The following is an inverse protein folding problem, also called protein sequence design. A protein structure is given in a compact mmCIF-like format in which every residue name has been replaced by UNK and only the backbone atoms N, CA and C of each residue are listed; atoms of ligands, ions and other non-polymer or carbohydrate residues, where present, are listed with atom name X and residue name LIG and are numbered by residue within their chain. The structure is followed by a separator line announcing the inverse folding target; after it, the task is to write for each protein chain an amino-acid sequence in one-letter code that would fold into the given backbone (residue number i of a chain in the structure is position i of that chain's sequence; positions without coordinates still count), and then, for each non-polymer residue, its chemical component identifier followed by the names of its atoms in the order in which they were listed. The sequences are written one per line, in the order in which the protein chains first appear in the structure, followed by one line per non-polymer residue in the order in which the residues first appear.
data_IF_470514952255
#
_entry.id   IF_470514952255
#
_cell.length_a   1.000
_cell.length_b   1.000
_cell.length_c   1.000
_cell.angle_alpha   90.00
_cell.angle_beta   90.00
_cell.angle_gamma   90.00
#
_symmetry.space_group_name_H-M   'P 1'
#
loop_
_entity.id
_entity.type
_entity.pdbx_description
1 polymer ?
#
# COMPACT_ATOMS: atom_id res chain seq x y z
N UNK A 1 18.89 -10.74 -19.83
CA UNK A 1 19.22 -9.52 -19.50
C UNK A 1 18.03 -9.15 -18.68
N UNK A 2 18.85 -9.28 -17.30
CA UNK A 2 17.42 -8.78 -15.72
C UNK A 2 17.17 -7.68 -15.89
N UNK A 3 15.90 -7.23 -16.35
CA UNK A 3 15.94 -5.62 -16.22
C UNK A 3 16.09 -4.45 -14.92
N UNK A 4 17.23 -4.32 -14.89
CA UNK A 4 17.68 -3.98 -13.53
C UNK A 4 17.87 -2.16 -13.27
N UNK A 5 17.03 -1.96 -14.50
CA UNK A 5 16.92 -0.18 -14.88
C UNK A 5 16.41 0.42 -13.75
N UNK A 6 16.96 1.15 -13.30
CA UNK A 6 17.56 2.31 -11.90
C UNK A 6 17.53 3.69 -12.03
N UNK A 7 16.01 4.14 -11.30
CA UNK A 7 16.69 5.45 -11.53
C UNK A 7 16.88 6.03 -9.93
N UNK A 8 18.20 6.82 -9.87
CA UNK A 8 18.56 7.72 -8.81
C UNK A 8 17.62 9.25 -8.68
N UNK A 9 16.91 9.62 -7.84
CA UNK A 9 16.53 10.14 -7.06
C UNK A 9 17.51 11.10 -5.89
N UNK A 10 18.23 12.65 -5.92
CA UNK A 10 18.76 12.94 -5.30
C UNK A 10 18.46 14.27 -5.10
N UNK A 11 18.94 14.82 -3.83
CA UNK A 11 18.37 16.20 -3.17
C UNK A 11 19.35 16.67 -3.18
N UNK A 12 20.03 17.67 -3.79
CA UNK A 12 21.12 19.02 -3.84
C UNK A 12 20.75 20.14 -2.90
N UNK A 13 21.29 20.07 -2.05
CA UNK A 13 20.99 21.36 -1.18
C UNK A 13 22.16 22.60 -1.19
N UNK A 14 23.02 23.25 -0.46
CA UNK A 14 23.92 24.37 -0.35
C UNK A 14 24.95 23.43 0.59
N UNK A 15 26.38 23.56 0.38
CA UNK A 15 27.20 22.80 1.25
C UNK A 15 27.55 23.69 1.95
N UNK A 16 28.45 23.42 2.38
CA UNK A 16 29.56 24.21 3.70
C UNK A 16 30.83 24.38 2.66
N UNK A 17 30.82 25.82 2.53
CA UNK A 17 31.91 26.32 1.92
C UNK A 17 33.22 26.25 2.26
N UNK A 18 34.58 25.90 1.75
CA UNK A 18 36.06 25.99 2.64
C UNK A 18 36.31 27.53 2.11
N UNK A 19 36.71 28.04 4.07
CA UNK A 19 37.23 29.34 3.88
C UNK A 19 38.50 29.47 3.35
N UNK A 20 38.36 30.25 2.45
CA UNK A 20 39.65 30.93 1.65
C UNK A 20 39.95 30.23 0.33
N UNK A 21 39.19 29.49 -0.17
CA UNK A 21 39.24 28.52 -1.29
C UNK A 21 37.85 28.27 -2.06
N UNK A 22 37.55 27.91 -3.25
CA UNK A 22 36.73 27.57 -3.68
C UNK A 22 36.37 26.08 -3.60
N UNK A 23 35.00 25.95 -3.40
CA UNK A 23 34.50 24.80 -3.56
C UNK A 23 33.77 24.44 -1.80
N UNK A 24 33.30 23.05 -1.52
CA UNK A 24 32.79 22.65 -0.18
C UNK A 24 33.57 21.61 0.56
N UNK A 25 33.13 21.43 1.66
CA UNK A 25 33.55 20.73 2.34
C UNK A 25 33.38 19.55 2.46
N UNK A 26 34.24 18.68 2.33
CA UNK A 26 34.34 16.95 1.75
C UNK A 26 33.70 15.95 3.14
N UNK A 27 33.28 14.89 3.03
CA UNK A 27 33.08 13.75 3.81
C UNK A 27 33.25 13.06 3.10
N UNK A 28 33.94 11.18 4.00
CA UNK A 28 33.89 10.57 3.44
C UNK A 28 32.84 9.34 4.21
N UNK A 29 31.93 9.18 3.14
CA UNK A 29 30.85 8.41 3.25
C UNK A 29 31.06 7.33 2.98
N UNK A 30 30.89 6.02 4.22
CA UNK A 30 31.40 4.48 4.39
C UNK A 30 30.04 3.77 3.95
N UNK A 31 30.31 3.15 2.69
CA UNK A 31 29.01 2.11 2.45
C UNK A 31 29.26 0.61 3.35
N UNK A 32 28.52 0.51 3.59
CA UNK A 32 29.02 -1.43 3.98
C UNK A 32 28.67 -2.37 2.96
N UNK A 33 27.86 -1.75 1.48
CA UNK A 33 27.76 -3.07 0.49
C UNK A 33 29.00 -2.96 0.06
N UNK A 34 30.01 -2.13 -0.08
CA UNK A 34 31.23 -2.07 -0.86
C UNK A 34 32.73 -2.11 0.03
N UNK A 35 32.61 -1.90 1.04
CA UNK A 35 33.24 -2.11 2.24
C UNK A 35 34.21 -0.96 2.08
N UNK A 36 34.06 0.41 1.67
CA UNK A 36 35.16 1.87 1.18
C UNK A 36 33.91 2.73 1.39
N UNK A 37 34.70 3.92 1.75
CA UNK A 37 34.48 5.33 1.73
C UNK A 37 34.36 6.19 0.53
N UNK A 38 33.73 7.10 -0.01
CA UNK A 38 34.10 8.18 -1.14
C UNK A 38 33.80 9.21 -0.52
N UNK A 39 34.89 10.21 -0.70
CA UNK A 39 34.41 11.53 -0.17
C UNK A 39 34.65 12.21 -1.23
N UNK A 40 33.50 12.84 -1.30
CA UNK A 40 32.34 14.00 -1.81
C UNK A 40 31.89 15.13 -0.52
N UNK A 41 31.55 16.04 -0.94
CA UNK A 41 31.01 17.27 -0.29
C UNK A 41 29.29 16.88 -0.81
N UNK A 42 28.79 16.41 -1.98
CA UNK A 42 27.52 16.08 -2.38
C UNK A 42 26.99 14.20 -2.59
N UNK A 43 26.30 13.89 -1.39
CA UNK A 43 26.02 12.43 -1.09
C UNK A 43 25.71 11.92 -2.43
N UNK A 44 24.92 12.26 -3.41
CA UNK A 44 24.42 12.03 -4.51
C UNK A 44 25.07 11.42 -5.46
N UNK A 45 26.28 11.82 -5.74
CA UNK A 45 27.39 11.56 -6.22
C UNK A 45 28.31 10.38 -5.96
N UNK A 46 28.60 10.36 -4.35
CA UNK A 46 29.20 8.78 -4.03
C UNK A 46 28.19 7.84 -3.93
N UNK A 47 26.69 8.02 -3.98
CA UNK A 47 25.77 6.85 -4.20
C UNK A 47 25.61 6.27 -5.70
N UNK A 48 25.61 7.61 -6.48
CA UNK A 48 25.33 6.93 -8.02
C UNK A 48 27.10 6.30 -8.11
N UNK A 49 28.08 6.27 -7.73
CA UNK A 49 29.48 5.59 -8.12
C UNK A 49 29.42 4.42 -7.43
N UNK A 50 28.88 3.88 -6.38
CA UNK A 50 28.20 2.98 -5.61
C UNK A 50 27.44 2.12 -6.46
N UNK A 51 26.24 2.35 -6.88
CA UNK A 51 25.42 2.22 -7.31
C UNK A 51 25.89 1.91 -8.41
N UNK A 52 26.70 1.73 -9.12
CA UNK A 52 27.34 1.90 -10.68
C UNK A 52 28.02 0.33 -10.33
N UNK A 53 29.25 0.16 -9.13
CA UNK A 53 29.86 -0.41 -8.73
C UNK A 53 29.48 -1.60 -8.10
N UNK A 54 28.35 -1.28 -7.66
CA UNK A 54 26.96 -2.92 -7.75
C UNK A 54 26.79 -3.03 -8.39
N UNK A 55 26.48 -2.89 -10.26
CA UNK A 55 26.07 -2.89 -11.06
C UNK A 55 24.52 -3.04 -11.62
N UNK A 56 24.44 -2.00 -10.57
CA UNK A 56 22.52 -1.13 -11.06
C UNK A 56 22.87 -0.43 -12.67
N UNK A 57 22.07 -0.47 -13.05
CA UNK A 57 22.07 -0.07 -14.66
C UNK A 57 20.97 1.50 -14.18
N UNK A 58 21.77 3.04 -13.63
CA UNK A 58 21.34 3.56 -13.42
C UNK A 58 20.89 4.70 -14.65
N UNK A 59 20.07 4.41 -15.26
CA UNK A 59 19.21 5.02 -16.68
C UNK A 59 19.21 6.47 -16.88
N UNK A 60 18.64 7.22 -15.12
CA UNK A 60 17.90 8.19 -14.99
C UNK A 60 18.52 8.16 -13.40
N UNK A 61 18.90 9.71 -13.48
CA UNK A 61 19.39 10.20 -12.14
C UNK A 61 18.55 11.96 -11.95
N UNK A 62 17.35 12.13 -11.04
CA UNK A 62 16.75 13.19 -11.22
C UNK A 62 17.35 14.14 -10.28
N UNK A 63 17.99 15.37 -10.22
CA UNK A 63 18.11 16.14 -9.21
C UNK A 63 17.52 16.95 -8.58
N UNK A 64 17.03 17.02 -7.53
CA UNK A 64 15.92 18.35 -6.87
C UNK A 64 17.06 18.93 -6.37
N UNK A 65 17.22 20.42 -6.54
CA UNK A 65 17.74 21.76 -6.06
C UNK A 65 16.53 23.26 -6.39
N UNK A 66 17.57 23.91 -5.73
CA UNK A 66 16.99 25.22 -5.69
C UNK A 66 18.16 26.58 -6.57
N UNK A 67 17.56 27.20 -7.26
CA UNK A 67 18.81 28.23 -7.79
C UNK A 67 20.23 28.25 -6.74
N UNK A 68 19.70 28.27 -5.49
CA UNK A 68 20.99 28.15 -4.59
C UNK A 68 21.77 27.64 -4.03
N UNK A 69 21.43 26.38 -4.95
CA UNK A 69 21.92 24.68 -4.67
C UNK A 69 23.74 24.68 -5.14
N UNK A 70 24.04 24.01 -4.56
CA UNK A 70 25.74 23.27 -4.93
C UNK A 70 25.61 23.09 -6.11
N UNK A 71 25.45 22.84 -7.10
CA UNK A 71 25.61 22.40 -8.26
C UNK A 71 26.84 22.02 -8.61
N UNK A 72 27.88 23.10 -8.89
CA UNK A 72 29.17 23.08 -9.16
C UNK A 72 29.76 21.53 -8.83
N UNK A 73 29.35 20.96 -7.22
CA UNK A 73 29.48 20.02 -6.44
C UNK A 73 29.33 18.46 -7.85
N UNK A 74 28.23 18.48 -8.43
CA UNK A 74 28.52 17.54 -9.53
C UNK A 74 29.54 17.06 -10.66
N UNK A 75 30.62 18.38 -10.72
CA UNK A 75 31.82 18.14 -11.65
C UNK A 75 32.40 16.44 -10.67
N UNK A 76 32.37 16.08 -9.17
CA UNK A 76 32.65 15.26 -8.29
C UNK A 76 31.87 13.91 -8.57
N UNK A 77 30.81 13.90 -9.31
CA UNK A 77 30.36 12.40 -9.96
C UNK A 77 30.74 11.87 -11.38
N UNK A 78 31.80 12.85 -12.11
CA UNK A 78 32.63 12.24 -13.02
C UNK A 78 33.70 11.82 -12.78
N UNK A 79 34.42 11.04 -13.09
CA UNK A 79 35.90 11.10 -13.01
C UNK A 79 36.97 11.81 -12.94
N UNK A 80 37.91 12.21 -12.72
CA UNK A 80 38.88 13.29 -12.46
C UNK A 80 40.15 13.42 -12.77
N UNK A 81 40.15 12.51 -14.21
CA UNK A 81 40.85 12.54 -15.64
C UNK A 81 39.63 13.61 -16.40
N UNK A 82 38.56 14.10 -16.57
CA UNK A 82 37.63 15.06 -17.02
C UNK A 82 37.86 16.21 -16.24
N UNK A 83 37.88 16.35 -15.11
CA UNK A 83 38.07 17.82 -14.57
C UNK A 83 38.23 18.83 -14.89
N UNK A 84 39.40 19.01 -15.58
CA UNK A 84 40.37 19.93 -16.15
C UNK A 84 39.49 20.52 -17.67
N UNK A 85 38.60 19.66 -18.31
CA UNK A 85 37.67 19.91 -19.21
C UNK A 85 36.98 20.74 -19.08
N UNK A 86 36.33 20.64 -17.86
CA UNK A 86 34.90 21.25 -17.52
C UNK A 86 35.62 22.29 -16.41
N UNK A 87 36.58 23.11 -16.12
CA UNK A 87 37.11 23.79 -15.21
C UNK A 87 36.60 25.33 -15.17
N UNK A 88 36.52 25.94 -16.89
CA UNK A 88 35.78 26.86 -17.33
C UNK A 88 34.25 27.02 -16.60
N UNK A 89 33.33 26.11 -17.09
CA UNK A 89 32.21 25.98 -17.02
C UNK A 89 31.81 25.83 -15.57
N UNK A 90 32.65 24.66 -14.81
CA UNK A 90 32.30 24.62 -13.44
C UNK A 90 32.76 26.13 -13.17
N UNK A 91 33.74 27.10 -13.00
CA UNK A 91 34.00 28.13 -12.29
C UNK A 91 32.72 29.07 -12.28
N UNK A 92 32.14 29.26 -13.53
CA UNK A 92 30.44 29.65 -13.95
C UNK A 92 29.71 29.57 -13.04
N UNK A 93 29.24 28.32 -13.11
CA UNK A 93 28.52 27.54 -12.10
C UNK A 93 28.56 27.88 -10.79
N UNK A 94 29.94 27.59 -10.34
CA UNK A 94 30.51 27.85 -8.82
C UNK A 94 30.20 29.53 -8.80
N UNK A 95 30.07 30.80 -9.67
CA UNK A 95 30.32 31.84 -8.71
C UNK A 95 28.78 32.29 -8.99
N UNK A 96 27.75 31.81 -9.79
CA UNK A 96 26.63 31.87 -10.05
C UNK A 96 25.65 30.80 -8.95
N UNK A 97 25.62 29.83 -8.96
CA UNK A 97 25.15 29.00 -7.84
C UNK A 97 25.16 30.24 -6.37
N UNK A 98 26.13 30.77 -6.05
CA UNK A 98 25.54 31.55 -4.79
C UNK A 98 24.58 32.40 -5.23
N UNK A 99 24.41 33.17 -6.04
CA UNK A 99 23.28 34.48 -6.19
C UNK A 99 22.18 34.02 -6.45
N UNK A 100 22.01 32.85 -7.30
CA UNK A 100 20.97 32.31 -7.87
C UNK A 100 21.76 32.07 -9.32
N UNK A 101 22.04 30.79 -9.96
CA UNK A 101 21.92 30.09 -11.22
C UNK A 101 20.98 30.49 -12.19
N UNK A 102 21.29 30.96 -12.92
CA UNK A 102 19.52 31.26 -14.31
C UNK A 102 19.96 30.05 -14.96
N UNK A 103 18.47 29.60 -15.33
CA UNK A 103 17.99 28.59 -16.22
C UNK A 103 18.54 28.28 -17.25
N UNK A 104 19.82 28.82 -18.01
CA UNK A 104 20.53 29.17 -19.29
C UNK A 104 21.86 28.12 -18.93
N UNK A 105 22.08 28.71 -17.80
CA UNK A 105 23.56 28.50 -17.07
C UNK A 105 23.36 26.85 -16.69
N UNK A 106 22.72 26.36 -16.03
CA UNK A 106 21.85 25.17 -15.50
C UNK A 106 21.57 23.94 -16.45
N UNK A 107 21.07 24.50 -17.19
CA UNK A 107 21.23 23.66 -18.80
C UNK A 107 22.19 23.50 -19.76
N UNK A 108 23.40 24.71 -19.52
CA UNK A 108 24.06 24.13 -19.79
C UNK A 108 25.21 23.15 -19.40
N UNK A 109 25.13 23.13 -17.78
CA UNK A 109 26.05 22.35 -17.05
C UNK A 109 24.87 21.31 -17.11
N UNK A 110 23.59 21.36 -17.06
CA UNK A 110 23.45 19.36 -17.49
C UNK A 110 23.51 18.93 -18.61
N UNK A 111 23.77 19.36 -19.97
CA UNK A 111 24.39 18.94 -21.07
C UNK A 111 25.82 18.34 -20.83
N UNK A 112 26.66 19.05 -20.04
CA UNK A 112 27.93 18.45 -19.70
C UNK A 112 28.08 17.59 -18.42
N UNK A 113 27.44 17.52 -17.47
CA UNK A 113 26.96 15.65 -17.00
C UNK A 113 26.69 15.20 -17.11
N UNK A 114 25.53 15.56 -18.31
CA UNK A 114 24.90 14.43 -19.29
C UNK A 114 25.61 13.64 -19.90
N UNK A 115 26.87 14.01 -20.39
CA UNK A 115 27.72 13.46 -21.49
C UNK A 115 28.69 12.10 -20.88
N UNK A 116 28.57 12.13 -19.56
CA UNK A 116 29.44 11.24 -18.69
C UNK A 116 28.13 10.71 -17.54
N UNK A 117 26.69 10.76 -17.68
CA UNK A 117 25.74 10.21 -16.81
C UNK A 117 24.55 10.49 -17.74
N UNK A 118 24.34 9.21 -18.76
CA UNK A 118 23.42 9.48 -19.74
C UNK A 118 21.66 9.30 -18.80
N UNK A 119 21.31 9.98 -18.77
CA UNK A 119 19.57 10.75 -18.14
C UNK A 119 19.88 11.38 -17.23
N UNK A 120 20.87 11.98 -16.38
CA UNK A 120 20.45 13.19 -15.73
C UNK A 120 19.89 14.50 -15.73
N UNK A 121 19.04 14.56 -14.65
CA UNK A 121 17.87 15.76 -15.11
C UNK A 121 18.23 16.48 -13.95
N UNK A 122 18.46 17.90 -14.25
CA UNK A 122 18.34 19.10 -13.19
C UNK A 122 17.17 19.30 -12.84
N UNK A 123 16.60 19.40 -11.70
CA UNK A 123 15.02 19.89 -11.60
C UNK A 123 15.05 21.19 -10.78
N UNK A 124 15.19 22.54 -10.92
CA UNK A 124 14.78 23.60 -10.09
C UNK A 124 13.81 23.43 -9.61
N UNK A 125 13.31 23.65 -7.95
CA UNK A 125 12.31 23.68 -7.13
C UNK A 125 12.06 24.82 -6.51
N UNK A 126 10.62 25.20 -6.18
CA UNK A 126 10.88 26.21 -4.75
C UNK A 126 10.65 25.00 -4.03
N UNK A 127 11.18 25.07 -2.71
CA UNK A 127 10.90 23.88 -1.95
C UNK A 127 9.36 24.10 -0.67
N UNK A 128 8.44 25.50 -1.31
CA UNK A 128 7.47 25.36 -0.70
C UNK A 128 6.54 25.01 -1.71
N UNK A 129 6.77 24.83 -2.98
CA UNK A 129 5.56 24.11 -4.28
C UNK A 129 6.01 22.56 -4.03
N UNK A 130 4.96 21.90 -3.45
CA UNK A 130 5.13 20.60 -3.48
C UNK A 130 4.87 19.64 -4.26
N UNK A 131 3.64 20.15 -5.02
CA UNK A 131 3.22 19.32 -6.19
C UNK A 131 4.74 19.46 -7.44
N UNK A 132 5.37 19.76 -7.60
CA UNK A 132 6.39 19.66 -8.54
C UNK A 132 7.36 18.59 -8.45
N UNK A 133 7.01 18.13 -7.60
CA UNK A 133 8.13 16.28 -6.95
C UNK A 133 7.56 15.69 -7.53
N UNK A 134 6.20 15.72 -7.39
CA UNK A 134 5.38 14.41 -7.95
C UNK A 134 4.89 14.74 -9.61
N UNK A 135 4.91 15.81 -10.15
CA UNK A 135 4.46 16.12 -11.56
C UNK A 135 5.90 15.98 -12.07
N UNK A 136 7.46 16.26 -12.01
CA UNK A 136 8.22 16.19 -12.63
C UNK A 136 9.07 14.57 -12.24
N UNK A 137 8.49 13.97 -11.49
CA UNK A 137 8.96 12.09 -11.73
C UNK A 137 8.31 11.95 -12.20
N UNK A 138 6.05 11.80 -12.33
CA UNK A 138 5.16 11.26 -13.02
C UNK A 138 6.07 11.51 -14.71
N UNK A 139 6.64 12.75 -14.86
CA UNK A 139 7.00 12.98 -16.31
C UNK A 139 8.02 12.05 -16.84
N UNK A 140 9.22 12.29 -15.63
CA UNK A 140 10.56 11.98 -15.82
C UNK A 140 10.84 9.80 -15.79
N UNK A 141 10.15 9.69 -14.70
CA UNK A 141 10.20 8.41 -14.51
C UNK A 141 9.50 7.63 -15.40
N UNK A 142 9.94 6.52 -16.06
CA UNK A 142 9.38 5.59 -17.15
C UNK A 142 8.26 4.69 -16.85
N UNK A 143 7.33 4.55 -17.73
CA UNK A 143 6.19 3.57 -16.98
C UNK A 143 6.83 2.09 -17.44
N UNK A 144 7.84 1.72 -17.60
CA UNK A 144 8.25 0.36 -17.66
C UNK A 144 9.23 -0.04 -16.56
N UNK A 145 9.08 -1.32 -16.24
CA UNK A 145 9.59 -1.69 -14.61
C UNK A 145 10.79 -1.15 -14.21
N UNK A 146 11.13 0.13 -13.01
CA UNK A 146 11.95 0.81 -13.00
C UNK A 146 12.23 0.24 -11.40
N UNK A 147 13.59 0.16 -10.91
CA UNK A 147 13.56 0.61 -9.10
C UNK A 147 14.19 1.84 -8.79
N UNK A 148 13.72 2.26 -7.63
CA UNK A 148 14.23 3.68 -7.24
C UNK A 148 14.97 3.81 -6.27
N UNK A 149 16.22 5.00 -6.34
CA UNK A 149 16.85 4.62 -5.33
C UNK A 149 16.63 6.51 -4.82
N UNK A 150 16.17 5.99 -4.04
CA UNK A 150 16.28 7.80 -3.01
C UNK A 150 17.24 8.13 -2.25
N UNK A 151 17.99 9.13 -2.47
CA UNK A 151 18.59 10.34 -1.58
C UNK A 151 17.75 10.96 -0.20
N UNK A 152 18.58 11.07 0.73
CA UNK A 152 17.34 12.08 1.19
C UNK A 152 17.94 12.69 2.54
N UNK A 153 19.42 12.72 2.14
CA UNK A 153 20.84 13.54 2.58
C UNK A 153 20.77 15.10 2.77
N UNK A 154 20.54 15.48 1.64
CA UNK A 154 20.93 16.94 1.24
C UNK A 154 19.47 17.66 0.97
N UNK A 155 18.92 18.23 1.73
CA UNK A 155 18.01 18.89 1.50
C UNK A 155 16.98 19.67 2.81
N UNK A 156 16.32 20.45 2.40
CA UNK A 156 15.53 20.53 3.38
C UNK A 156 14.28 19.61 4.01
N UNK A 157 14.31 19.15 4.77
CA UNK A 157 13.96 17.53 5.55
C UNK A 157 11.86 17.69 5.07
N UNK A 158 11.88 18.25 4.33
CA UNK A 158 10.17 17.99 4.05
C UNK A 158 10.35 17.96 2.84
N UNK A 159 11.09 17.94 2.08
CA UNK A 159 11.41 17.57 0.50
C UNK A 159 11.21 16.16 0.47
N UNK A 160 12.21 15.45 1.53
CA UNK A 160 12.70 14.04 1.54
C UNK A 160 11.22 14.00 1.55
N UNK A 161 10.54 14.10 2.59
CA UNK A 161 9.36 13.48 3.29
C UNK A 161 8.29 13.70 1.97
N UNK A 162 8.04 14.86 1.13
CA UNK A 162 7.26 15.13 0.15
C UNK A 162 7.25 13.90 -0.88
N UNK A 163 8.49 14.16 -1.11
CA UNK A 163 9.56 12.80 -2.55
C UNK A 163 9.11 11.43 -1.79
N UNK A 164 9.07 10.89 -0.57
CA UNK A 164 8.91 9.71 -0.72
C UNK A 164 7.76 9.70 -0.68
N UNK A 165 6.48 10.09 0.20
CA UNK A 165 5.08 10.17 -0.04
C UNK A 165 4.80 9.77 -2.07
N UNK A 166 5.03 11.06 -2.57
CA UNK A 166 4.91 10.65 -3.76
C UNK A 166 5.28 9.78 -4.32
N UNK A 167 6.54 8.92 -4.14
CA UNK A 167 6.81 7.52 -5.04
C UNK A 167 5.69 6.52 -4.53
N UNK A 168 5.51 6.75 -2.93
CA UNK A 168 4.40 5.44 -2.79
C UNK A 168 3.10 5.88 -3.46
N UNK A 169 2.85 7.18 -4.35
CA UNK A 169 1.45 7.07 -4.78
C UNK A 169 2.04 6.87 -6.16
N UNK A 170 2.97 6.87 -6.36
CA UNK A 170 3.48 6.55 -8.00
C UNK A 170 3.65 5.27 -7.97
N UNK A 171 4.33 4.27 -7.11
CA UNK A 171 4.20 3.33 -7.45
C UNK A 171 2.59 2.36 -7.85
N UNK A 172 1.47 3.32 -7.97
CA UNK A 172 0.38 2.43 -8.31
C UNK A 172 0.13 3.10 -9.71
N UNK A 173 0.54 4.07 -10.33
CA UNK A 173 0.23 4.25 -11.56
C UNK A 173 1.75 3.82 -12.09
N UNK A 174 2.93 3.75 -11.62
CA UNK A 174 4.03 3.37 -12.87
C UNK A 174 4.45 2.25 -11.85
N UNK A 175 5.33 1.36 -12.96
CA UNK A 175 5.55 -0.02 -12.84
C UNK A 175 6.77 0.00 -11.86
N UNK A 176 6.59 0.64 -10.33
CA UNK A 176 8.27 0.42 -9.80
C UNK A 176 8.08 -0.46 -8.79
N UNK A 177 8.77 -1.36 -8.94
CA UNK A 177 9.05 -2.99 -8.29
C UNK A 177 9.98 -2.86 -7.23
N UNK A 178 10.62 -1.83 -6.72
CA UNK A 178 11.59 -1.68 -5.43
C UNK A 178 11.99 -0.01 -5.58
N UNK A 179 11.79 0.58 -3.84
CA UNK A 179 12.26 1.70 -3.74
C UNK A 179 13.29 1.55 -2.42
N UNK A 180 14.08 1.63 -2.63
CA UNK A 180 15.53 1.76 -1.20
C UNK A 180 15.98 3.10 -1.18
N UNK A 181 16.12 3.50 -0.17
CA UNK A 181 16.29 4.66 0.95
C UNK A 181 17.52 5.20 1.31
N UNK A 182 18.30 5.98 1.09
CA UNK A 182 19.79 5.99 1.13
C UNK A 182 19.74 7.29 2.30
N UNK A 183 20.48 7.53 3.15
CA UNK A 183 20.70 8.28 3.83
C UNK A 183 22.34 8.67 4.79
N UNK A 184 23.26 9.35 4.08
CA UNK A 184 24.72 9.59 4.65
C UNK A 184 24.06 10.70 5.78
N UNK A 185 24.16 9.88 7.03
CA UNK A 185 24.22 10.11 8.39
C UNK A 185 25.33 10.68 9.00
N UNK A 186 25.47 12.39 8.79
CA UNK A 186 26.72 12.90 9.33
C UNK A 186 26.61 13.13 10.53
N UNK A 187 25.43 12.86 11.16
CA UNK A 187 24.80 13.53 12.36
C UNK A 187 25.51 11.81 13.80
N UNK A 188 25.38 10.91 12.66
CA UNK A 188 26.00 9.77 13.48
C UNK A 188 27.33 9.44 13.25
N UNK A 189 27.87 10.27 12.80
CA UNK A 189 29.55 10.26 12.16
C UNK A 189 30.26 10.18 14.17
N UNK A 190 30.02 11.16 14.77
CA UNK A 190 30.44 10.96 16.14
C UNK A 190 31.74 11.07 16.18
N UNK A 191 32.49 10.24 16.59
CA UNK A 191 34.12 10.17 16.70
C UNK A 191 34.99 9.18 15.59
N UNK A 192 34.03 8.42 14.35
CA UNK A 192 34.57 7.71 13.32
C UNK A 192 35.17 8.80 12.54
N UNK A 193 35.87 8.19 11.96
CA UNK A 193 36.71 8.73 10.88
C UNK A 193 35.52 9.23 9.55
N UNK A 194 34.19 8.28 9.47
CA UNK A 194 33.53 8.11 8.29
C UNK A 194 32.29 8.86 8.87
N UNK A 195 31.65 9.13 7.81
CA UNK A 195 30.02 8.74 7.70
C UNK A 195 29.31 7.79 7.47
N UNK A 196 28.40 7.13 8.34
CA UNK A 196 27.81 5.95 8.23
C UNK A 196 26.67 6.18 6.79
N UNK A 197 26.44 5.36 6.61
CA UNK A 197 25.43 5.05 4.79
C UNK A 197 24.29 4.56 5.61
N UNK A 198 23.46 5.09 5.32
CA UNK A 198 22.17 4.39 6.11
C UNK A 198 21.38 3.81 5.01
N UNK A 199 21.03 2.74 4.55
CA UNK A 199 19.84 1.93 3.82
C UNK A 199 18.73 1.82 4.85
N UNK A 200 17.59 2.69 4.32
CA UNK A 200 16.39 1.83 5.08
C UNK A 200 15.62 1.69 4.59
N UNK A 201 15.65 -0.28 4.42
CA UNK A 201 15.27 -0.62 3.33
C UNK A 201 13.86 -1.21 4.43
N UNK A 202 13.40 -1.39 5.48
CA UNK A 202 12.43 -1.43 6.03
C UNK A 202 11.03 -0.42 5.31
N UNK A 203 10.72 0.54 5.02
CA UNK A 203 10.36 1.14 4.47
C UNK A 203 9.50 0.53 3.22
N UNK A 204 9.78 -0.38 2.45
CA UNK A 204 9.11 -1.49 1.83
C UNK A 204 8.19 -2.54 2.36
N UNK A 205 8.70 -2.59 3.67
CA UNK A 205 8.02 -3.57 4.31
C UNK A 205 6.62 -2.60 4.96
N UNK A 206 6.80 -1.41 5.47
CA UNK A 206 5.56 -0.78 6.01
C UNK A 206 4.82 -0.67 4.56
N UNK A 207 4.95 -0.32 3.55
CA UNK A 207 4.11 0.07 2.33
C UNK A 207 2.92 -0.93 1.94
N UNK A 208 4.02 -2.32 1.84
CA UNK A 208 3.42 -3.55 1.96
C UNK A 208 2.55 -4.00 2.44
N UNK A 209 2.43 -3.94 3.71
CA UNK A 209 1.53 -3.63 4.75
C UNK A 209 0.72 -2.66 4.60
N UNK A 210 0.73 -1.97 4.91
CA UNK A 210 -0.44 -0.50 4.30
C UNK A 210 -1.35 -0.90 3.40
N UNK A 211 -0.62 -1.58 1.99
CA UNK A 211 -1.48 -1.91 0.89
C UNK A 211 -2.54 -3.25 1.08
N UNK A 212 -1.38 -3.94 1.96
CA UNK A 212 -2.50 -5.48 1.90
C UNK A 212 -3.23 -5.02 3.24
N UNK A 213 -3.18 -4.29 3.95
CA UNK A 213 -4.18 -3.74 5.13
C UNK A 213 -5.40 -2.97 4.77
N UNK A 214 -5.20 -2.25 3.55
CA UNK A 214 -5.98 -1.80 3.11
C UNK A 214 -7.08 -2.66 2.14
N UNK A 215 -6.20 -3.46 1.35
CA UNK A 215 -6.95 -4.22 0.58
C UNK A 215 -7.54 -5.09 1.65
N UNK A 216 -7.48 -5.80 2.32
CA UNK A 216 -7.96 -6.54 3.45
C UNK A 216 -9.38 -6.27 4.05
N UNK A 217 -9.08 -4.51 4.31
CA UNK A 217 -10.33 -3.94 4.86
C UNK A 217 -11.09 -3.83 4.42
N UNK A 218 -11.31 -3.72 2.80
CA UNK A 218 -11.91 -3.19 2.29
C UNK A 218 -12.77 -4.38 1.39
N UNK A 219 -11.59 -5.64 1.21
CA UNK A 219 -12.37 -6.58 0.51
C UNK A 219 -12.44 -8.02 1.14
N UNK A 220 -11.64 -8.01 2.37
CA UNK A 220 -11.52 -9.49 2.98
C UNK A 220 -10.56 -9.99 2.73
N UNK A 221 -10.02 -9.60 1.36
CA UNK A 221 -8.59 -10.27 0.75
C UNK A 221 -7.36 -10.20 1.97
N UNK A 222 -6.89 -11.92 2.52
CA UNK A 222 -6.17 -11.57 3.67
C UNK A 222 -5.26 -12.28 3.07
N UNK A 223 -4.96 -13.03 1.70
CA UNK A 223 -4.00 -13.81 1.70
C UNK A 223 -2.46 -12.95 0.95
N UNK A 224 -2.16 -11.65 0.81
CA UNK A 224 -1.08 -11.05 0.34
C UNK A 224 -1.02 -10.61 1.80
N UNK A 225 -1.37 -10.40 2.86
CA UNK A 225 -1.64 -10.08 4.12
C UNK A 225 -0.66 -11.34 5.01
N UNK A 226 -1.49 -12.31 5.15
CA UNK A 226 -1.22 -13.18 5.41
C UNK A 226 0.52 -13.92 5.06
N UNK A 227 0.60 -13.55 3.87
CA UNK A 227 1.88 -13.90 3.00
C UNK A 227 2.96 -12.92 3.60
N UNK A 228 2.76 -11.77 4.02
CA UNK A 228 3.77 -10.61 4.68
C UNK A 228 3.89 -11.50 6.34
N UNK A 229 3.52 -12.33 7.11
CA UNK A 229 3.08 -12.89 8.19
C UNK A 229 3.72 -14.12 8.10
N UNK A 230 4.28 -14.01 6.82
CA UNK A 230 4.50 -15.76 6.88
C UNK A 230 4.38 -16.76 6.73
N UNK A 231 2.99 -16.79 6.62
CA UNK A 231 1.52 -17.90 6.61
C UNK A 231 1.43 -17.70 4.99
N UNK A 232 2.13 -18.72 4.19
CA UNK A 232 1.83 -19.05 2.52
C UNK A 232 0.74 -19.36 2.24
N UNK A 233 0.65 -19.68 1.32
CA UNK A 233 -0.87 -20.80 0.19
C UNK A 233 -1.55 -20.58 0.48
N UNK A 234 -2.41 -19.30 0.87
CA UNK A 234 -4.08 -19.21 1.63
C UNK A 234 -4.82 -18.44 0.52
N UNK A 235 -4.04 -18.13 -0.41
CA UNK A 235 -5.34 -18.03 -1.83
C UNK A 235 -6.72 -19.54 -2.10
N UNK A 236 -6.01 -20.66 -2.10
CA UNK A 236 -7.31 -21.42 -2.43
C UNK A 236 -8.25 -21.56 -1.37
N UNK A 237 -7.83 -21.48 -0.10
CA UNK A 237 -8.61 -20.86 0.90
C UNK A 237 -9.47 -19.00 0.94
N UNK A 238 -9.04 -18.97 0.71
CA UNK A 238 -9.68 -17.40 -0.10
C UNK A 238 -11.14 -17.62 -1.16
N UNK A 239 -10.24 -17.89 -2.13
CA UNK A 239 -11.00 -18.66 -3.11
C UNK A 239 -12.20 -19.47 -2.73
N UNK A 240 -11.91 -20.14 -1.91
CA UNK A 240 -13.20 -21.55 -1.39
C UNK A 240 -13.97 -20.06 -0.88
N UNK A 241 -13.54 -19.90 0.73
CA UNK A 241 -14.48 -18.55 0.85
C UNK A 241 -15.30 -17.89 0.27
N UNK A 242 -15.10 -17.05 -0.77
CA UNK A 242 -15.69 -16.55 -2.10
C UNK A 242 -16.84 -16.91 -2.57
N UNK A 243 -16.54 -18.83 -2.36
CA UNK A 243 -17.23 -19.93 -3.42
C UNK A 243 -18.56 -20.15 -2.22
N UNK A 244 -18.51 -19.16 -1.03
CA UNK A 244 -19.28 -20.18 -0.38
C UNK A 244 -18.92 -21.83 0.21
N UNK A 245 -17.79 -22.25 0.16
CA UNK A 245 -17.19 -23.54 0.71
C UNK A 245 -16.72 -23.40 1.81
N UNK A 246 -16.44 -24.32 2.60
CA UNK A 246 -16.33 -24.67 4.02
C UNK A 246 -14.49 -25.30 4.25
N UNK A 247 -13.68 -23.98 4.05
CA UNK A 247 -12.62 -24.71 4.29
C UNK A 247 -12.25 -24.85 5.67
N UNK A 248 -12.34 -25.32 6.11
CA UNK A 248 -12.38 -25.33 7.99
C UNK A 248 -11.07 -25.42 8.31
N UNK A 249 -10.38 -26.97 8.03
CA UNK A 249 -8.95 -26.98 8.10
C UNK A 249 -8.18 -26.37 8.09
N UNK A 250 -8.16 -25.69 7.13
CA UNK A 250 -7.29 -24.63 6.55
C UNK A 250 -7.50 -23.14 7.27
N UNK A 251 -8.88 -22.76 7.35
CA UNK A 251 -9.44 -21.68 8.43
C UNK A 251 -8.30 -22.03 10.04
N UNK A 252 -8.48 -23.00 10.09
CA UNK A 252 -8.19 -23.69 11.73
C UNK A 252 -6.67 -23.57 11.83
N UNK A 253 -5.95 -23.74 10.86
CA UNK A 253 -4.55 -23.97 10.60
C UNK A 253 -3.76 -22.41 10.66
N UNK A 254 -4.52 -21.42 9.44
CA UNK A 254 -4.57 -20.18 9.80
C UNK A 254 -4.58 -19.78 11.23
N UNK A 255 -5.82 -19.82 11.75
CA UNK A 255 -6.31 -19.00 12.84
C UNK A 255 -5.00 -19.51 14.00
N UNK A 256 -4.44 -21.00 13.89
CA UNK A 256 -3.26 -21.88 14.85
C UNK A 256 -2.04 -20.03 14.29
N UNK A 257 -1.99 -20.48 13.73
CA UNK A 257 -0.06 -19.41 12.78
C UNK A 257 -0.85 -18.43 13.55
N UNK A 258 -1.96 -17.41 13.27
CA UNK A 258 -1.87 -16.15 13.77
C UNK A 258 -2.32 -15.95 15.02
N UNK A 259 -2.37 -17.23 16.52
CA UNK A 259 -2.35 -16.99 17.98
C UNK A 259 -1.21 -16.87 17.93
N UNK A 260 0.37 -18.16 17.26
CA UNK A 260 1.18 -17.91 17.45
C UNK A 260 2.11 -16.56 17.34
N UNK A 261 1.39 -15.98 16.31
CA UNK A 261 1.77 -14.39 15.98
C UNK A 261 1.71 -13.37 16.95
N UNK A 262 -0.02 -13.98 17.05
CA UNK A 262 0.00 -12.90 18.45
C UNK A 262 0.30 -12.79 19.75
N UNK A 263 1.20 -13.62 19.79
CA UNK A 263 2.41 -13.66 21.51
C UNK A 263 3.65 -12.97 21.05
N UNK A 264 3.80 -12.69 20.26
CA UNK A 264 5.17 -11.84 19.89
C UNK A 264 5.07 -10.59 20.31
N UNK A 265 6.26 -9.59 20.56
CA UNK A 265 6.23 -8.74 20.83
C UNK A 265 6.97 -7.72 19.81
N UNK A 266 6.27 -7.60 18.59
CA UNK A 266 6.74 -7.17 17.71
C UNK A 266 5.37 -6.43 17.31
N UNK A 267 5.53 -5.31 15.48
CA UNK A 267 4.39 -4.89 15.05
C UNK A 267 3.51 -6.31 14.24
N UNK A 268 4.10 -7.21 14.17
CA UNK A 268 3.29 -8.24 13.24
C UNK A 268 2.49 -8.82 14.81
N UNK A 269 2.78 -8.76 15.80
CA UNK A 269 1.29 -9.33 16.38
C UNK A 269 0.14 -8.54 16.67
N UNK A 270 0.13 -7.08 16.11
CA UNK A 270 -1.01 -6.40 16.31
C UNK A 270 -1.36 -6.36 15.12
N UNK A 271 -0.93 -6.82 14.34
CA UNK A 271 -1.42 -7.02 12.77
C UNK A 271 -2.15 -8.01 12.94
N UNK A 272 -1.30 -9.50 13.35
CA UNK A 272 -1.91 -10.87 13.28
C UNK A 272 -2.82 -11.02 14.14
N UNK A 273 -2.98 -10.07 15.37
CA UNK A 273 -4.24 -10.11 15.90
C UNK A 273 -5.56 -9.34 15.00
N UNK A 274 -5.34 -8.45 14.80
CA UNK A 274 -6.29 -7.95 13.85
C UNK A 274 -6.93 -8.93 12.96
N UNK A 275 -6.35 -9.43 12.33
CA UNK A 275 -6.57 -10.80 11.00
C UNK A 275 -7.14 -11.40 12.17
N UNK A 276 -6.99 -12.01 12.99
CA UNK A 276 -7.75 -13.30 13.66
C UNK A 276 -8.82 -12.93 14.53
N UNK A 277 -9.40 -11.74 14.86
CA UNK A 277 -10.80 -11.45 15.49
C UNK A 277 -11.46 -11.40 13.88
N UNK A 278 -11.47 -11.26 12.79
CA UNK A 278 -11.54 -11.54 12.28
C UNK A 278 -12.46 -12.76 11.42
N UNK A 279 -11.62 -13.34 11.61
CA UNK A 279 -11.80 -14.85 10.85
C UNK A 279 -12.13 -15.94 11.84
N UNK A 280 -11.68 -15.79 12.92
CA UNK A 280 -12.61 -16.97 13.80
C UNK A 280 -13.42 -16.73 14.28
N UNK A 281 -14.35 -15.99 14.02
CA UNK A 281 -15.65 -16.01 13.65
C UNK A 281 -16.34 -17.28 12.73
N UNK A 282 -15.42 -17.02 11.40
CA UNK A 282 -15.62 -17.59 10.42
C UNK A 282 -15.52 -19.42 10.06
N UNK A 283 -15.29 -20.06 11.90
CA UNK A 283 -14.93 -21.35 11.90
C UNK A 283 -16.09 -22.08 12.84
N UNK A 284 -15.97 -23.28 12.48
CA UNK A 284 -16.72 -24.37 13.26
C UNK A 284 -18.22 -24.09 13.22
N UNK A 285 -18.79 -23.31 12.59
CA UNK A 285 -20.09 -22.82 12.90
C UNK A 285 -21.60 -23.81 12.04
N UNK A 286 -22.57 -24.32 12.18
CA UNK A 286 -23.83 -24.27 11.37
C UNK A 286 -23.80 -23.87 10.00
N UNK A 287 -24.14 -24.32 8.95
CA UNK A 287 -24.81 -23.61 7.76
C UNK A 287 -25.00 -22.06 7.84
N UNK A 288 -26.48 -22.06 8.05
CA UNK A 288 -26.77 -20.64 8.61
C UNK A 288 -25.65 -19.57 9.33
N UNK A 289 -25.22 -20.26 10.46
CA UNK A 289 -24.74 -18.78 11.20
C UNK A 289 -23.78 -18.95 10.62
N UNK A 290 -22.59 -20.01 9.70
CA UNK A 290 -21.95 -19.52 8.92
C UNK A 290 -22.02 -18.66 7.66
N UNK A 291 -23.19 -18.45 7.18
CA UNK A 291 -23.23 -17.39 6.65
C UNK A 291 -23.76 -16.48 6.64
N UNK A 292 -24.49 -15.84 8.07
CA UNK A 292 -24.33 -14.86 8.98
C UNK A 292 -23.25 -14.11 9.27
N UNK A 293 -22.21 -14.88 9.94
CA UNK A 293 -21.13 -14.31 10.37
C UNK A 293 -20.32 -14.16 8.94
N UNK A 294 -20.20 -14.86 7.91
CA UNK A 294 -19.51 -14.26 6.36
C UNK A 294 -20.35 -13.14 6.20
N UNK A 295 -21.74 -12.43 6.40
CA UNK A 295 -23.11 -11.10 6.18
C UNK A 295 -21.66 -10.61 6.99
N UNK A 296 -22.00 -10.75 8.04
CA UNK A 296 -21.04 -9.84 8.72
C UNK A 296 -19.60 -9.43 8.61
N UNK A 297 -19.15 -10.56 8.07
CA UNK A 297 -17.27 -9.83 7.84
C UNK A 297 -17.49 -8.84 6.60
N UNK A 298 -18.60 -9.30 5.50
CA UNK A 298 -18.76 -8.72 4.31
C UNK A 298 -19.23 -6.89 4.07
N UNK A 299 -20.01 -7.28 4.84
CA UNK A 299 -20.82 -5.87 5.63
C UNK A 299 -19.90 -5.05 6.15
N UNK A 300 -18.93 -5.23 6.99
CA UNK A 300 -17.68 -4.62 7.96
C UNK A 300 -17.04 -4.22 7.00
N UNK A 301 -16.55 -5.41 5.70
CA UNK A 301 -15.98 -4.53 4.39
C UNK A 301 -16.69 -3.74 3.34
N UNK A 302 -17.83 -3.14 3.77
CA UNK A 302 -18.27 -2.50 2.73
C UNK A 302 -18.82 -3.30 1.24
N UNK A 303 -18.75 -4.59 1.78
CA UNK A 303 -19.02 -5.73 0.53
C UNK A 303 -20.42 -6.26 0.70
N UNK A 304 -21.84 -5.17 0.57
CA UNK A 304 -23.07 -4.81 0.78
C UNK A 304 -23.81 -6.09 0.17
N UNK A 305 -23.74 -5.94 -1.04
CA UNK A 305 -24.21 -7.42 -2.03
C UNK A 305 -24.18 -9.01 -1.23
N UNK A 306 -23.05 -8.80 -1.18
CA UNK A 306 -22.52 -10.03 -0.60
C UNK A 306 -23.07 -10.57 0.90
N UNK A 307 -23.04 -9.51 1.57
CA UNK A 307 -23.49 -9.41 2.85
C UNK A 307 -25.06 -9.93 2.88
N UNK A 308 -25.65 -9.18 1.88
CA UNK A 308 -27.10 -9.25 1.99
C UNK A 308 -27.88 -10.27 1.56
N UNK A 309 -27.45 -11.62 0.48
CA UNK A 309 -27.38 -12.31 -0.06
C UNK A 309 -27.14 -13.58 0.98
N UNK A 310 -25.56 -13.49 1.78
CA UNK A 310 -25.42 -14.15 3.02
C UNK A 310 -26.53 -14.34 4.06
N UNK A 311 -26.58 -13.35 4.25
CA UNK A 311 -27.99 -12.55 5.51
C UNK A 311 -29.20 -13.63 5.06
N UNK A 312 -29.56 -13.25 3.74
CA UNK A 312 -30.93 -13.55 3.33
C UNK A 312 -30.71 -15.55 3.15
N UNK A 313 -29.49 -15.79 2.84
CA UNK A 313 -29.37 -17.83 2.45
C UNK A 313 -29.52 -18.27 4.02
N UNK A 314 -28.89 -17.63 4.83
CA UNK A 314 -28.44 -17.97 6.06
C UNK A 314 -30.03 -18.19 7.21
N UNK A 315 -30.92 -16.77 6.55
CA UNK A 315 -31.90 -17.15 7.93
C UNK A 315 -32.55 -17.94 7.01
N UNK A 316 -33.20 -17.92 6.00
CA UNK A 316 -33.75 -19.52 5.04
C UNK A 316 -33.66 -20.90 5.37
N UNK A 317 -31.91 -20.69 5.44
CA UNK A 317 -31.28 -22.48 6.15
C UNK A 317 -31.75 -22.14 7.74
N UNK A 318 -31.62 -21.25 8.40
CA UNK A 318 -31.69 -20.93 9.82
C UNK A 318 -33.51 -21.68 9.89
N UNK A 319 -34.57 -21.15 9.66
CA UNK A 319 -35.53 -21.57 9.56
C UNK A 319 -35.91 -23.03 9.05
N UNK A 320 -35.41 -23.19 8.39
CA UNK A 320 -34.94 -24.74 7.58
C UNK A 320 -34.73 -26.02 8.47
N UNK A 321 -33.75 -25.73 9.47
CA UNK A 321 -33.30 -26.35 10.35
C UNK A 321 -34.13 -25.88 11.70
N UNK A 322 -34.67 -24.97 12.21
CA UNK A 322 -35.63 -24.88 12.98
C UNK A 322 -36.38 -25.42 13.04
N UNK A 323 -37.63 -25.86 11.51
CA UNK A 323 -39.05 -26.69 11.12
C UNK A 323 -38.69 -27.70 10.59
N UNK A 324 -37.35 -28.31 10.71
CA UNK A 324 -36.94 -29.34 10.00
C UNK A 324 -38.40 -30.82 10.05
N UNK A 325 -38.72 -30.78 11.03
CA UNK A 325 -39.60 -32.16 11.36
C UNK A 325 -41.02 -31.69 10.72
N UNK A 326 -41.51 -30.23 10.40
CA UNK A 326 -42.44 -29.93 9.66
C UNK A 326 -42.72 -29.43 8.30
N UNK A 327 -41.57 -29.62 7.79
CA UNK A 327 -41.44 -29.91 6.54
C UNK A 327 -41.16 -30.97 5.29
N UNK A 328 -42.04 -31.32 4.67
CA UNK A 328 -42.27 -32.55 4.18
C UNK A 328 -41.49 -33.17 3.25
N UNK A 329 -40.41 -32.62 2.88
CA UNK A 329 -39.46 -32.57 2.17
C UNK A 329 -37.94 -32.22 2.54
N UNK A 330 -36.84 -32.89 1.91
CA UNK A 330 -35.59 -32.94 2.24
C UNK A 330 -35.28 -31.21 2.54
N UNK A 331 -34.69 -31.23 3.95
CA UNK A 331 -34.49 -29.72 4.30
C UNK A 331 -33.23 -29.17 3.49
N UNK A 332 -32.94 -29.73 2.15
CA UNK A 332 -31.70 -29.31 1.41
C UNK A 332 -32.85 -28.29 -0.18
N UNK A 333 -33.98 -28.62 -0.17
CA UNK A 333 -35.13 -27.95 -1.05
C UNK A 333 -35.01 -26.37 -0.65
N UNK A 334 -34.38 -25.29 -0.67
CA UNK A 334 -34.29 -24.13 -0.28
C UNK A 334 -35.79 -23.31 -1.23
N UNK A 335 -36.56 -24.14 -2.37
CA UNK A 335 -38.29 -23.81 -2.32
C UNK A 335 -39.21 -24.24 -1.87
N UNK A 336 -39.27 -25.24 -1.49
CA UNK A 336 -39.61 -26.37 -0.12
C UNK A 336 -39.77 -25.12 0.64
N UNK A 337 -38.42 -24.86 1.26
CA UNK A 337 -38.38 -23.78 2.55
C UNK A 337 -39.17 -22.42 2.49
N UNK A 338 -38.97 -22.18 1.08
CA UNK A 338 -39.46 -20.75 1.24
C UNK A 338 -41.16 -20.68 0.65
N UNK A 339 -41.60 -21.90 0.56
CA UNK A 339 -43.17 -22.38 0.00
C UNK A 339 -43.21 -22.72 1.97
N UNK A 340 -42.67 -23.28 2.62
CA UNK A 340 -43.12 -23.79 3.92
C UNK A 340 -43.56 -21.95 5.07
N UNK A 341 -42.33 -21.14 4.51
CA UNK A 341 -42.25 -19.44 4.94
C UNK A 341 -43.92 -19.23 4.71
N UNK A 342 -44.03 -19.32 3.18
CA UNK A 342 -45.27 -18.44 3.22
C UNK A 342 -46.19 -19.01 3.22
N UNK A 343 -46.65 -20.34 3.89
CA UNK A 343 -47.67 -20.90 3.80
C UNK A 343 -47.74 -21.02 5.69
N UNK A 344 -47.05 -20.49 6.29
CA UNK A 344 -46.76 -20.72 7.76
C UNK A 344 -46.53 -19.43 7.98
N UNK A 345 -46.77 -18.13 8.03
CA UNK A 345 -46.63 -17.27 8.52
C UNK A 345 -46.23 -16.42 9.88
N UNK A 346 -47.65 -17.07 10.23
CA UNK A 346 -47.54 -16.63 11.83
C UNK A 346 -47.11 -17.12 12.38
N UNK A 347 -46.73 -18.61 12.07
CA UNK A 347 -45.80 -19.84 12.84
C UNK A 347 -44.55 -19.12 13.22
N UNK A 348 -43.79 -18.67 11.74
CA UNK A 348 -42.48 -18.71 11.89
C UNK A 348 -42.45 -17.02 12.54
N UNK A 349 -43.31 -16.00 12.26
CA UNK A 349 -43.38 -14.36 12.65
C UNK A 349 -44.13 -14.13 13.54
N UNK A 350 -43.71 -14.03 14.77
CA UNK A 350 -44.43 -13.58 16.09
C UNK A 350 -45.02 -12.18 15.83
N UNK A 351 -44.64 -11.44 15.11
CA UNK A 351 -44.92 -9.73 14.89
C UNK A 351 -45.21 -9.73 13.45
N UNK A 352 -46.39 -8.64 12.87
CA UNK A 352 -46.26 -8.03 12.18
C UNK A 352 -44.47 -7.78 11.33
N UNK A 353 -44.03 -7.33 12.28
CA UNK A 353 -42.60 -6.21 11.94
C UNK A 353 -41.77 -7.40 11.60
N UNK A 354 -41.28 -8.76 11.90
CA UNK A 354 -40.27 -9.29 11.46
C UNK A 354 -41.17 -9.81 10.17
N UNK A 355 -42.52 -10.32 10.06
CA UNK A 355 -43.00 -10.43 8.95
C UNK A 355 -42.19 -9.78 7.85
N UNK A 356 -42.57 -8.51 7.89
CA UNK A 356 -42.88 -7.60 7.38
C UNK A 356 -40.71 -6.92 6.80
N UNK A 357 -39.65 -7.26 7.49
CA UNK A 357 -38.82 -6.95 7.85
C UNK A 357 -37.95 -8.65 6.71
N UNK A 358 -38.18 -9.68 6.87
CA UNK A 358 -37.72 -11.26 6.20
C UNK A 358 -38.91 -10.45 4.34
N UNK A 359 -39.39 -10.02 4.24
CA UNK A 359 -40.10 -9.59 3.00
C UNK A 359 -38.91 -9.17 2.39
N UNK A 360 -38.92 -7.44 3.21
CA UNK A 360 -37.97 -6.45 2.49
C UNK A 360 -36.87 -6.96 2.41
N UNK A 361 -36.16 -7.90 3.27
CA UNK A 361 -34.76 -8.45 2.79
C UNK A 361 -35.11 -9.18 1.47
N UNK A 362 -36.19 -10.14 1.19
CA UNK A 362 -36.27 -10.53 0.27
C UNK A 362 -36.07 -9.91 -1.40
N UNK A 363 -37.35 -9.15 -1.12
CA UNK A 363 -37.47 -7.99 -2.01
C UNK A 363 -36.12 -7.31 -2.35
N UNK A 364 -35.34 -6.88 -1.28
CA UNK A 364 -34.18 -6.03 -1.89
C UNK A 364 -32.97 -6.89 -2.61
N UNK A 365 -32.97 -8.13 -1.29
CA UNK A 365 -31.88 -9.08 -2.22
C UNK A 365 -32.02 -8.94 -3.53
N UNK A 366 -33.25 -9.73 -4.41
CA UNK A 366 -33.64 -9.65 -5.36
C UNK A 366 -33.70 -8.58 -6.47
N UNK A 367 -33.89 -7.48 -6.00
CA UNK A 367 -33.72 -6.23 -6.89
C UNK A 367 -32.18 -5.98 -6.71
N UNK A 368 -30.90 -6.12 -5.62
CA UNK A 368 -30.04 -6.07 -6.08
C UNK A 368 -29.30 -6.68 -7.09
N UNK A 369 -29.43 -8.32 -6.51
CA UNK A 369 -28.74 -9.52 -7.47
C UNK A 369 -29.38 -9.33 -8.58
N UNK A 370 -30.77 -9.11 -9.44
CA UNK A 370 -31.02 -9.18 -10.65
C UNK A 370 -31.33 -7.52 -11.41
N UNK A 371 -30.72 -6.41 -10.90
CA UNK A 371 -31.11 -5.44 -11.37
C UNK A 371 -32.01 -4.67 -11.27
N UNK A 372 -33.37 -5.93 -11.02
CA UNK A 372 -34.92 -5.51 -11.48
C UNK A 372 -35.44 -4.37 -10.78
N UNK A 373 -36.73 -3.80 -11.57
CA UNK A 373 -37.52 -2.77 -10.69
C UNK A 373 -37.86 -3.14 -9.39
N UNK A 374 -37.65 -2.43 -8.46
CA UNK A 374 -37.65 -2.94 -6.73
C UNK A 374 -39.20 -2.53 -6.46
N UNK A 375 -39.44 -3.55 -5.54
CA UNK A 375 -41.42 -3.66 -5.41
C UNK A 375 -41.01 -3.11 -4.14
N UNK A 376 -41.55 -1.89 -3.91
CA UNK A 376 -41.35 -1.03 -2.57
C UNK A 376 -40.05 -0.77 -1.55
N UNK A 377 -38.81 -1.50 -2.17
CA UNK A 377 -37.64 -1.16 -1.74
C UNK A 377 -36.61 -0.58 -2.09
N UNK A 378 -37.02 0.35 -3.19
CA UNK A 378 -36.24 1.23 -3.95
C UNK A 378 -35.07 1.83 -2.67
N UNK A 379 -35.49 2.00 -1.48
CA UNK A 379 -34.48 3.29 -0.68
C UNK A 379 -33.38 1.93 0.20
N UNK A 380 -33.43 1.19 0.13
CA UNK A 380 -32.42 -0.20 0.73
C UNK A 380 -31.99 -0.24 -0.65
N UNK A 381 -31.90 -0.09 -1.82
CA UNK A 381 -30.64 -0.20 -3.04
C UNK A 381 -29.93 1.04 -3.34
N UNK A 382 -30.54 2.31 -3.45
CA UNK A 382 -30.45 3.36 -3.42
C UNK A 382 -29.27 4.01 -1.96
N UNK A 383 -30.37 4.03 -0.70
CA UNK A 383 -29.42 4.65 0.54
C UNK A 383 -28.42 3.70 1.53
N UNK A 384 -27.23 3.88 1.06
CA UNK A 384 -26.74 3.06 2.02
C UNK A 384 -27.30 2.76 3.46
N UNK A 385 -27.81 4.16 4.55
CA UNK A 385 -28.00 4.06 5.92
C UNK A 385 -29.39 3.63 5.60
N UNK A 386 -30.38 3.33 4.84
CA UNK A 386 -31.43 2.56 4.72
C UNK A 386 -31.10 0.89 4.84
N UNK A 387 -29.96 0.69 3.77
CA UNK A 387 -29.75 -0.79 3.95
C UNK A 387 -28.89 -1.27 5.15
N UNK A 388 -28.10 -0.14 5.99
CA UNK A 388 -28.07 -0.62 6.56
C UNK A 388 -28.83 -1.22 8.07
N UNK A 389 -29.89 -0.17 8.12
CA UNK A 389 -30.85 -0.48 9.12
C UNK A 389 -31.37 -1.42 8.89
N UNK A 390 -31.96 -2.10 7.34
CA UNK A 390 -32.61 -3.49 6.82
C UNK A 390 -31.16 -4.32 7.43
N UNK A 391 -30.29 -4.39 7.18
CA UNK A 391 -29.11 -5.63 7.65
C UNK A 391 -29.10 -5.95 9.24
N UNK A 392 -29.28 -4.65 10.10
CA UNK A 392 -28.63 -5.16 11.16
C UNK A 392 -30.60 -5.65 11.31
N UNK A 393 -31.86 -4.81 11.42
CA UNK A 393 -32.97 -5.37 11.47
C UNK A 393 -33.22 -7.28 10.88
N UNK A 394 -32.50 -7.38 10.23
CA UNK A 394 -32.03 -8.82 9.66
C UNK A 394 -31.59 -9.61 10.51
N UNK A 395 -30.46 -9.11 11.00
CA UNK A 395 -29.67 -10.02 11.98
C UNK A 395 -30.61 -10.05 13.29
N UNK A 396 -31.42 -9.08 13.92
CA UNK A 396 -32.28 -9.42 15.16
C UNK A 396 -33.14 -10.39 14.74
N UNK A 397 -33.94 -10.31 13.43
CA UNK A 397 -35.02 -11.34 13.30
C UNK A 397 -34.22 -12.78 12.77
N UNK A 398 -32.99 -12.85 12.88
CA UNK A 398 -32.10 -14.42 12.33
C UNK A 398 -31.87 -14.57 14.08
N UNK A 399 -31.45 -14.09 14.64
CA UNK A 399 -31.63 -14.23 16.12
C UNK A 399 -33.15 -14.49 17.41
N UNK A 400 -34.07 -13.88 16.87
CA UNK A 400 -35.84 -14.00 17.02
C UNK A 400 -35.76 -15.24 16.52
N UNK A 401 -35.89 -15.79 15.29
CA UNK A 401 -36.06 -17.23 14.94
C UNK A 401 -35.57 -17.96 15.59
N UNK A 402 -34.26 -18.11 15.97
CA UNK A 402 -33.37 -19.44 16.92
C UNK A 402 -33.86 -19.14 18.23
N UNK A 403 -33.75 -17.65 19.16
CA UNK A 403 -33.96 -17.67 20.53
C UNK A 403 -35.61 -18.37 21.05
N UNK A 404 -36.51 -18.23 20.23
CA UNK A 404 -37.82 -18.61 20.52
C UNK A 404 -38.09 -20.34 20.11
N UNK A 405 -36.90 -20.82 20.78
CA UNK A 405 -36.68 -22.54 20.97
C UNK A 405 -36.95 -23.17 22.36
#
# INVERSE_FOLDING_TARGET
MSNNKTVLISLIGKGRAIVGKKGYEKTGYYFDEIDSSIDTSFFGSALYKVLNKLDYDVDKWLIFGTVKSSWSELLYAIDEEYHYEYIEIYDKVYDEENKGISQELLLQWQKVIASHIPGVRFIIVDPLDYEVYINEMIKEIPDEERKIVLDITHAFRHMSVVIAFSLMTLKHIKNISDIMVYYGAFELKGDSEFTPVLKIDFINTLVSYAENLATYKYSGYFSGLLELLGIQGTEKTYFWLEMNRQPRSYLEQINGSLKELALKDDYRSSIAQYIKDDLEPLIGASLDKRMIERGKFFFDKKQYLKALVLLYEGMIIAVGRKYKNNIPLDYKDKEGIEKFINNNKDIIFKTHVQRDIFYTLKYTRNAAVHGSVSRGTQEYVEQEERFKQLFYEGLKLYEDILCYA
#
